data_IF_579761015717
#
_entry.id   IF_579761015717
#
_cell.length_a   1.000
_cell.length_b   1.000
_cell.length_c   1.000
_cell.angle_alpha   90.00
_cell.angle_beta   90.00
_cell.angle_gamma   90.00
#
_symmetry.space_group_name_H-M   'P 1'
#
loop_
_entity.id
_entity.type
_entity.pdbx_description
1 polymer ?
#
# COMPACT_ATOMS: atom_id res chain seq x y z
N UNK A 1 -11.57 -40.20 -22.89
CA UNK A 1 -10.59 -40.37 -24.04
C UNK A 1 -9.09 -40.43 -23.35
N UNK A 2 -8.58 -40.97 -23.65
CA UNK A 2 -7.50 -41.09 -22.92
C UNK A 2 -6.57 -39.81 -23.62
N UNK A 3 -5.81 -38.79 -22.87
CA UNK A 3 -5.23 -37.81 -22.96
C UNK A 3 -3.86 -38.29 -23.47
N UNK A 4 -2.89 -38.44 -24.46
CA UNK A 4 -1.72 -38.61 -24.55
C UNK A 4 -0.61 -37.59 -24.35
N UNK A 5 -0.23 -37.61 -23.06
CA UNK A 5 0.60 -36.28 -22.73
C UNK A 5 2.06 -37.11 -23.19
N UNK A 6 2.68 -36.33 -24.19
CA UNK A 6 3.62 -36.94 -25.00
C UNK A 6 4.34 -35.47 -24.40
N UNK A 7 5.60 -36.06 -23.40
CA UNK A 7 6.60 -35.32 -22.99
C UNK A 7 7.97 -34.58 -24.17
N UNK A 8 7.66 -33.20 -24.24
CA UNK A 8 8.63 -32.61 -25.06
C UNK A 8 9.39 -32.58 -24.12
N UNK A 9 10.91 -33.56 -24.69
CA UNK A 9 11.75 -33.60 -24.06
C UNK A 9 12.03 -32.04 -24.12
N UNK A 10 12.24 -30.91 -22.83
CA UNK A 10 13.03 -29.91 -22.33
C UNK A 10 14.19 -29.57 -22.56
N UNK A 11 14.96 -28.91 -24.00
CA UNK A 11 16.32 -28.53 -23.72
C UNK A 11 16.67 -28.06 -22.78
N UNK A 12 17.46 -28.30 -22.21
CA UNK A 12 18.39 -26.77 -20.94
C UNK A 12 19.04 -26.14 -22.17
N UNK A 13 18.39 -24.90 -21.47
CA UNK A 13 19.01 -23.71 -21.41
C UNK A 13 20.13 -23.71 -22.30
N UNK A 14 21.26 -24.35 -21.66
CA UNK A 14 23.02 -24.21 -21.85
C UNK A 14 22.94 -25.14 -22.80
N UNK A 15 22.22 -26.10 -23.37
CA UNK A 15 22.40 -26.72 -24.71
C UNK A 15 21.87 -25.90 -25.90
N UNK A 16 20.85 -24.79 -25.67
CA UNK A 16 20.53 -24.01 -26.79
C UNK A 16 21.32 -23.39 -27.09
N UNK A 17 21.92 -22.51 -25.99
CA UNK A 17 23.08 -21.46 -26.06
C UNK A 17 24.34 -22.05 -26.66
N UNK A 18 25.03 -23.34 -26.03
CA UNK A 18 25.95 -23.97 -27.14
C UNK A 18 25.38 -24.37 -28.38
N UNK A 19 24.34 -25.01 -28.85
CA UNK A 19 24.07 -25.01 -30.07
C UNK A 19 24.31 -23.74 -31.13
N UNK A 20 23.61 -22.46 -30.36
CA UNK A 20 23.59 -21.39 -30.99
C UNK A 20 25.26 -21.08 -31.06
N UNK A 21 26.06 -20.89 -30.00
CA UNK A 21 27.60 -20.54 -30.33
C UNK A 21 28.20 -21.55 -31.15
N UNK A 22 28.13 -23.08 -31.27
CA UNK A 22 28.33 -23.72 -32.49
C UNK A 22 27.72 -24.27 -34.04
N UNK A 23 26.44 -23.66 -34.13
CA UNK A 23 26.17 -23.50 -35.28
C UNK A 23 27.21 -22.70 -36.11
N UNK A 24 27.21 -21.50 -36.12
CA UNK A 24 28.06 -20.25 -36.85
C UNK A 24 29.22 -20.84 -36.86
N UNK A 25 30.14 -21.37 -36.39
CA UNK A 25 31.23 -21.96 -36.45
C UNK A 25 31.03 -23.55 -37.57
N UNK A 26 30.35 -24.28 -37.79
CA UNK A 26 30.15 -25.16 -38.55
C UNK A 26 29.93 -24.90 -39.67
N UNK A 27 28.97 -23.71 -39.77
CA UNK A 27 28.56 -23.21 -41.13
C UNK A 27 29.42 -21.88 -41.56
N UNK A 28 30.55 -21.68 -41.09
CA UNK A 28 31.85 -20.89 -41.96
C UNK A 28 32.62 -22.16 -42.13
N UNK A 29 32.83 -23.62 -41.57
CA UNK A 29 33.74 -24.22 -41.65
C UNK A 29 33.16 -24.93 -43.06
N UNK A 30 31.97 -25.14 -43.20
CA UNK A 30 31.82 -25.78 -44.50
C UNK A 30 31.45 -24.80 -45.25
N UNK A 31 31.26 -23.11 -45.34
CA UNK A 31 31.78 -22.37 -46.45
C UNK A 31 33.17 -22.13 -46.79
N UNK A 32 33.72 -22.37 -45.75
CA UNK A 32 35.64 -22.45 -46.23
C UNK A 32 35.85 -23.59 -47.07
N UNK A 33 35.06 -24.90 -46.48
CA UNK A 33 35.52 -26.36 -47.72
C UNK A 33 34.96 -26.16 -48.54
N UNK A 34 33.80 -25.37 -48.97
CA UNK A 34 33.49 -25.37 -50.66
C UNK A 34 34.09 -24.26 -50.62
N UNK A 35 34.56 -23.34 -50.61
CA UNK A 35 35.41 -22.48 -51.22
C UNK A 35 37.00 -22.76 -51.81
N UNK A 36 37.76 -23.88 -50.54
CA UNK A 36 38.84 -24.17 -51.14
C UNK A 36 38.68 -25.43 -51.79
N UNK A 37 37.34 -26.15 -51.89
CA UNK A 37 37.21 -27.09 -53.30
C UNK A 37 36.83 -26.53 -54.60
N UNK A 38 36.33 -25.35 -54.62
CA UNK A 38 35.98 -24.35 -55.45
C UNK A 38 37.89 -24.02 -55.82
N UNK A 39 38.14 -23.52 -55.32
CA UNK A 39 39.94 -23.17 -55.86
C UNK A 39 40.48 -24.31 -56.25
N UNK A 40 40.13 -25.72 -55.64
CA UNK A 40 41.38 -26.57 -55.55
C UNK A 40 40.81 -26.98 -57.19
N UNK A 41 39.47 -27.31 -57.77
CA UNK A 41 38.87 -28.16 -58.65
C UNK A 41 39.53 -27.20 -60.24
N UNK A 42 40.03 -28.48 -60.95
CA UNK A 42 40.55 -27.72 -62.25
C UNK A 42 38.93 -27.88 -63.50
N UNK A 43 37.71 -28.10 -62.64
CA UNK A 43 36.57 -27.37 -63.86
C UNK A 43 36.96 -26.34 -64.54
N UNK A 44 37.21 -25.32 -63.31
CA UNK A 44 36.96 -23.89 -63.94
C UNK A 44 38.33 -23.27 -64.25
N UNK A 45 38.75 -22.02 -65.21
CA UNK A 45 39.87 -22.16 -65.59
C UNK A 45 40.39 -20.70 -64.72
N UNK A 46 41.71 -20.22 -63.85
CA UNK A 46 41.74 -19.41 -63.20
C UNK A 46 41.42 -18.01 -63.28
N UNK A 47 41.53 -17.23 -64.53
CA UNK A 47 40.76 -15.99 -64.75
C UNK A 47 38.86 -16.32 -64.52
N UNK A 48 38.44 -17.43 -64.84
CA UNK A 48 36.75 -17.76 -64.26
C UNK A 48 36.92 -17.39 -62.86
N UNK A 49 37.44 -18.00 -61.96
CA UNK A 49 37.83 -18.02 -60.07
C UNK A 49 37.89 -16.84 -60.16
N UNK A 50 38.95 -15.65 -60.57
CA UNK A 50 38.96 -14.36 -60.30
C UNK A 50 37.69 -13.84 -60.50
N UNK A 51 37.11 -14.00 -62.04
CA UNK A 51 36.18 -13.00 -62.14
C UNK A 51 34.25 -13.34 -60.92
N UNK A 52 35.00 -14.61 -60.63
CA UNK A 52 33.59 -14.86 -59.67
C UNK A 52 33.39 -14.61 -57.97
N UNK A 53 34.59 -14.70 -58.06
CA UNK A 53 35.03 -13.72 -56.38
C UNK A 53 34.86 -12.66 -56.28
N UNK A 54 35.14 -11.80 -57.73
CA UNK A 54 34.97 -10.50 -57.79
C UNK A 54 33.31 -10.21 -57.78
N UNK A 55 32.64 -10.95 -58.38
CA UNK A 55 30.81 -11.08 -58.68
C UNK A 55 30.34 -11.68 -57.15
N UNK A 56 31.10 -12.27 -56.26
CA UNK A 56 30.74 -12.67 -55.10
C UNK A 56 30.76 -11.38 -53.98
N UNK A 57 31.92 -10.59 -54.19
CA UNK A 57 32.51 -9.85 -53.35
C UNK A 57 31.32 -8.51 -53.93
N UNK A 58 31.06 -8.44 -54.75
CA UNK A 58 30.15 -7.47 -54.94
C UNK A 58 29.11 -7.54 -54.49
N UNK A 59 28.38 -8.76 -54.61
CA UNK A 59 26.92 -8.99 -54.27
C UNK A 59 27.17 -8.96 -52.98
N UNK A 60 28.42 -9.12 -51.60
CA UNK A 60 28.03 -8.83 -50.49
C UNK A 60 28.17 -7.23 -50.34
N UNK A 61 29.25 -6.57 -51.19
CA UNK A 61 28.74 -5.24 -51.01
C UNK A 61 27.59 -4.61 -50.96
N UNK A 62 26.99 -5.10 -52.16
CA UNK A 62 26.06 -4.53 -52.91
C UNK A 62 24.53 -4.66 -51.70
N UNK A 63 24.56 -6.19 -50.93
CA UNK A 63 23.52 -6.73 -50.17
C UNK A 63 23.95 -5.80 -48.23
N UNK A 64 24.78 -5.38 -48.11
CA UNK A 64 25.13 -4.36 -46.89
C UNK A 64 24.43 -2.97 -47.42
N UNK A 65 24.75 -2.72 -48.82
CA UNK A 65 24.20 -1.18 -48.70
C UNK A 65 22.58 -1.51 -49.15
N UNK A 66 22.05 -2.30 -49.62
CA UNK A 66 20.47 -2.97 -49.59
C UNK A 66 19.85 -2.79 -48.01
N UNK A 67 20.89 -3.79 -47.40
CA UNK A 67 20.47 -3.72 -45.96
C UNK A 67 19.80 -2.44 -45.48
N UNK A 68 20.90 -1.27 -45.57
CA UNK A 68 21.06 0.03 -44.62
C UNK A 68 19.85 0.50 -45.28
N UNK A 69 19.61 1.02 -46.81
CA UNK A 69 18.64 1.37 -47.56
C UNK A 69 17.25 0.93 -47.73
N UNK A 70 17.22 0.00 -46.96
CA UNK A 70 15.87 -0.50 -46.53
C UNK A 70 15.07 -0.25 -44.85
N UNK A 71 16.48 -0.51 -43.77
CA UNK A 71 15.41 0.47 -42.90
C UNK A 71 14.56 1.26 -42.65
N UNK A 72 13.51 1.45 -42.18
CA UNK A 72 12.40 2.01 -42.19
C UNK A 72 12.76 3.01 -41.09
N UNK A 73 12.27 4.86 -41.01
CA UNK A 73 12.74 5.34 -40.51
C UNK A 73 13.16 5.41 -38.88
N UNK A 74 13.41 5.72 -38.03
CA UNK A 74 13.30 5.74 -36.54
C UNK A 74 13.01 7.23 -36.27
N UNK A 75 12.13 6.58 -34.63
CA UNK A 75 11.56 7.40 -34.20
C UNK A 75 12.38 8.79 -33.59
N UNK A 76 11.56 10.07 -33.95
CA UNK A 76 12.82 11.04 -33.46
C UNK A 76 12.26 11.42 -32.36
N UNK A 77 11.00 11.93 -32.53
CA UNK A 77 9.83 12.86 -31.10
C UNK A 77 8.40 11.55 -30.64
N UNK A 78 8.50 11.14 -29.35
CA UNK A 78 6.35 10.69 -28.76
C UNK A 78 6.49 11.13 -27.90
N UNK A 79 5.24 11.57 -27.96
CA UNK A 79 4.40 12.98 -27.08
C UNK A 79 3.13 11.97 -26.79
N UNK A 80 2.85 11.84 -25.87
CA UNK A 80 1.49 11.24 -25.05
C UNK A 80 0.84 12.19 -24.20
N UNK A 81 -0.70 12.30 -24.72
CA UNK A 81 -1.47 13.67 -24.05
C UNK A 81 -1.66 13.54 -22.58
N UNK A 82 -2.10 14.24 -21.20
CA UNK A 82 -2.45 13.70 -20.37
C UNK A 82 -3.73 13.28 -20.69
N UNK A 83 -4.08 12.25 -19.34
CA UNK A 83 -4.90 11.15 -19.64
C UNK A 83 -5.97 11.65 -18.44
N UNK A 84 -7.23 11.90 -18.69
CA UNK A 84 -8.38 11.70 -17.45
C UNK A 84 -9.25 10.75 -17.75
N UNK A 85 -9.74 10.21 -16.88
CA UNK A 85 -10.24 9.14 -16.45
C UNK A 85 -11.04 8.98 -15.08
N UNK A 86 -12.04 7.96 -14.68
CA UNK A 86 -13.12 7.96 -13.62
C UNK A 86 -12.00 6.57 -13.30
N UNK A 87 -12.03 6.40 -11.99
CA UNK A 87 -12.22 5.59 -11.23
C UNK A 87 -12.65 4.36 -11.19
N UNK A 88 -12.18 2.21 -11.73
CA UNK A 88 -12.48 1.74 -12.46
C UNK A 88 -12.99 1.98 -14.22
N UNK A 89 -12.37 3.11 -14.36
CA UNK A 89 -12.68 2.79 -15.56
C UNK A 89 -11.16 2.47 -16.15
N UNK A 90 -11.19 2.50 -17.66
CA UNK A 90 -10.31 2.18 -18.20
C UNK A 90 -9.73 3.14 -19.88
N UNK A 91 -8.56 3.13 -19.93
CA UNK A 91 -8.68 4.52 -21.25
C UNK A 91 -6.95 3.47 -21.85
N UNK A 92 -7.10 3.57 -23.52
CA UNK A 92 -6.18 3.24 -23.92
C UNK A 92 -5.30 4.30 -24.33
N UNK A 93 -3.88 3.86 -24.15
CA UNK A 93 -2.75 4.94 -24.67
C UNK A 93 -2.82 5.29 -25.97
N UNK A 94 -2.59 6.63 -26.44
CA UNK A 94 -2.60 6.83 -27.98
C UNK A 94 -1.03 7.50 -27.85
N UNK A 95 -0.23 6.98 -28.71
CA UNK A 95 0.91 7.22 -29.21
C UNK A 95 1.37 7.90 -30.49
N UNK A 96 1.47 9.37 -30.15
CA UNK A 96 1.62 10.28 -30.93
C UNK A 96 3.47 9.90 -31.40
N UNK A 97 3.42 9.24 -32.74
CA UNK A 97 5.24 9.10 -33.11
C UNK A 97 5.44 10.48 -34.30
N UNK A 98 6.61 10.71 -34.27
CA UNK A 98 7.41 11.45 -35.69
C UNK A 98 8.52 10.81 -36.14
N UNK A 99 8.80 9.91 -37.21
CA UNK A 99 8.10 10.51 -38.20
C UNK A 99 6.20 9.66 -37.97
N UNK A 100 6.16 9.55 -39.01
CA UNK A 100 4.42 8.74 -38.98
C UNK A 100 4.36 7.61 -38.93
N UNK A 101 5.47 7.00 -39.57
CA UNK A 101 6.06 5.82 -40.48
C UNK A 101 6.61 5.08 -39.99
N UNK A 102 7.55 5.81 -38.71
CA UNK A 102 8.05 5.41 -37.83
C UNK A 102 7.20 3.83 -36.81
N UNK A 103 8.02 2.94 -36.70
CA UNK A 103 7.27 1.52 -35.65
C UNK A 103 7.51 1.02 -34.34
N UNK A 104 7.09 1.33 -33.64
CA UNK A 104 7.08 0.93 -32.00
C UNK A 104 7.04 -0.31 -31.99
N UNK A 105 8.58 -1.40 -31.45
CA UNK A 105 8.41 -2.66 -30.92
C UNK A 105 8.18 -3.20 -29.78
N UNK A 106 8.50 -2.41 -28.86
CA UNK A 106 7.67 -2.20 -27.71
C UNK A 106 7.91 -1.08 -26.75
N UNK A 107 6.96 -0.96 -25.68
CA UNK A 107 6.62 0.05 -24.43
C UNK A 107 6.36 -0.58 -23.18
N UNK A 108 7.07 0.77 -22.10
CA UNK A 108 7.22 0.22 -20.81
C UNK A 108 6.90 1.24 -20.06
N UNK A 109 6.37 1.78 -18.82
CA UNK A 109 6.02 2.32 -17.94
C UNK A 109 6.68 2.43 -16.95
N UNK A 110 7.12 3.45 -15.81
CA UNK A 110 7.61 3.52 -14.82
C UNK A 110 7.77 5.16 -14.22
N UNK A 111 7.87 5.36 -13.12
CA UNK A 111 7.66 6.35 -12.00
C UNK A 111 6.13 6.95 -12.12
N UNK A 112 5.07 6.36 -11.51
CA UNK A 112 4.25 5.97 -11.19
C UNK A 112 3.40 5.66 -10.20
N UNK A 113 2.37 6.64 -9.37
CA UNK A 113 1.78 5.82 -7.88
C UNK A 113 0.53 4.41 -8.43
N UNK A 114 1.26 3.48 -7.97
CA UNK A 114 0.54 2.06 -8.17
C UNK A 114 -0.55 2.24 -7.29
N UNK A 115 -0.93 2.98 -6.41
CA UNK A 115 -1.89 3.43 -6.08
C UNK A 115 -3.18 3.68 -6.19
N UNK A 116 -2.77 4.84 -7.34
CA UNK A 116 -3.93 5.75 -8.31
C UNK A 116 -3.85 5.39 -9.33
N UNK A 117 -3.21 4.63 -10.05
CA UNK A 117 -3.31 4.01 -11.59
C UNK A 117 -2.39 2.23 -11.62
N UNK A 118 -3.14 1.35 -12.44
CA UNK A 118 -2.56 0.08 -13.07
C UNK A 118 -2.13 0.64 -14.59
N UNK A 119 -1.20 -0.02 -15.22
CA UNK A 119 -1.00 0.18 -16.37
C UNK A 119 -0.72 -1.37 -16.71
N UNK A 120 -1.74 -1.90 -17.62
CA UNK A 120 -1.51 -2.89 -18.60
C UNK A 120 -1.60 -2.94 -20.03
N UNK A 121 -0.64 -3.74 -20.86
CA UNK A 121 -0.68 -3.72 -22.45
C UNK A 121 -1.18 -2.70 -23.40
N UNK A 122 -0.64 -1.48 -22.58
CA UNK A 122 -0.65 0.19 -23.15
C UNK A 122 -1.98 0.63 -22.67
N UNK A 123 -3.10 0.26 -22.07
CA UNK A 123 -4.15 0.30 -20.85
C UNK A 123 -3.90 0.98 -19.78
N UNK A 124 -4.09 2.26 -19.11
CA UNK A 124 -4.92 2.53 -18.10
C UNK A 124 -5.62 2.29 -17.31
N UNK A 125 -5.19 1.70 -15.86
CA UNK A 125 -6.77 1.72 -15.29
C UNK A 125 -6.83 2.86 -13.90
N UNK A 126 -8.03 3.46 -13.76
CA UNK A 126 -7.85 4.34 -12.43
C UNK A 126 -8.37 3.75 -11.04
N UNK A 127 -7.43 3.80 -10.29
CA UNK A 127 -7.75 2.64 -9.30
C UNK A 127 -8.18 3.62 -8.04
N UNK A 128 -7.35 4.39 -7.77
CA UNK A 128 -7.91 5.66 -6.79
C UNK A 128 -8.02 6.98 -7.17
N UNK A 129 -8.46 8.15 -6.18
CA UNK A 129 -8.64 9.75 -6.86
C UNK A 129 -7.42 9.76 -6.92
N UNK A 130 -6.43 10.49 -7.85
CA UNK A 130 -5.55 11.48 -7.57
C UNK A 130 -5.03 11.55 -8.97
N UNK A 131 -3.87 11.95 -8.78
CA UNK A 131 -2.69 12.89 -9.91
C UNK A 131 -1.49 11.69 -9.71
N UNK A 132 -1.07 11.57 -11.16
CA UNK A 132 0.24 10.35 -11.19
C UNK A 132 1.44 11.26 -12.25
N UNK A 133 2.33 11.13 -12.31
CA UNK A 133 3.12 11.59 -13.26
C UNK A 133 3.53 10.03 -13.93
N UNK A 134 3.66 9.75 -15.24
CA UNK A 134 3.65 8.72 -15.80
C UNK A 134 5.18 8.29 -16.87
N UNK A 135 6.26 7.52 -16.43
CA UNK A 135 7.37 7.83 -17.60
C UNK A 135 6.92 6.76 -18.74
N UNK A 136 6.77 6.97 -20.02
CA UNK A 136 6.85 6.08 -21.04
C UNK A 136 8.09 6.00 -21.56
N UNK A 137 8.36 4.23 -21.64
CA UNK A 137 9.39 4.48 -22.95
C UNK A 137 9.54 3.10 -23.59
N UNK A 138 10.42 3.92 -25.06
CA UNK A 138 9.23 3.46 -26.31
C UNK A 138 10.99 3.09 -27.05
N UNK A 139 11.09 1.82 -27.59
CA UNK A 139 12.04 1.05 -28.36
C UNK A 139 11.35 0.83 -29.47
N UNK A 140 11.90 1.41 -30.19
CA UNK A 140 12.19 1.81 -32.18
C UNK A 140 12.20 0.35 -32.02
N UNK A 141 11.45 -0.23 -33.63
CA UNK A 141 11.99 -1.47 -34.23
C UNK A 141 12.71 -1.71 -35.19
N UNK A 142 13.57 -0.59 -35.89
CA UNK A 142 14.70 -0.26 -36.79
C UNK A 142 16.22 -0.19 -35.81
N UNK A 143 16.20 0.63 -35.01
CA UNK A 143 17.18 0.86 -34.26
C UNK A 143 17.69 0.21 -32.89
N UNK A 144 16.51 -0.03 -32.25
CA UNK A 144 16.15 -0.53 -30.91
C UNK A 144 16.95 1.09 -29.88
N UNK A 145 16.91 1.70 -30.51
CA UNK A 145 16.77 3.05 -29.37
C UNK A 145 15.92 3.17 -28.36
N UNK A 146 15.84 3.79 -27.79
CA UNK A 146 15.18 4.07 -26.63
C UNK A 146 14.50 5.57 -26.35
N UNK A 147 13.48 6.09 -26.77
CA UNK A 147 12.73 7.60 -26.65
C UNK A 147 11.95 7.12 -24.99
N UNK A 148 12.06 8.11 -24.85
CA UNK A 148 10.93 8.57 -23.32
C UNK A 148 10.03 9.90 -23.60
N UNK A 149 9.13 9.57 -22.72
CA UNK A 149 8.08 10.82 -23.12
C UNK A 149 7.43 10.58 -21.43
N UNK A 150 6.90 11.94 -20.83
CA UNK A 150 6.13 11.92 -19.45
C UNK A 150 5.02 12.33 -19.73
N UNK A 151 3.97 12.25 -19.17
CA UNK A 151 2.32 12.80 -19.21
C UNK A 151 2.13 12.69 -17.71
N UNK A 152 0.91 13.17 -17.81
CA UNK A 152 0.21 12.98 -16.40
C UNK A 152 -1.46 12.41 -16.69
N UNK A 153 -1.31 11.25 -15.23
CA UNK A 153 -2.44 10.98 -15.26
C UNK A 153 -3.52 11.40 -14.17
N UNK A 154 -4.70 12.25 -14.56
CA UNK A 154 -5.49 12.17 -13.42
C UNK A 154 -7.04 11.41 -13.18
N UNK A 155 -7.07 10.42 -11.97
CA UNK A 155 -8.24 10.13 -12.04
C UNK A 155 -9.18 10.79 -10.78
N UNK A 156 -10.64 10.49 -11.25
CA UNK A 156 -11.56 11.33 -10.36
C UNK A 156 -12.44 10.72 -10.23
N UNK A 157 -13.46 10.93 -8.95
CA UNK A 157 -14.79 9.51 -8.70
C UNK A 157 -15.62 10.31 -9.23
N UNK A 158 -16.55 9.27 -9.26
CA UNK A 158 -18.12 9.90 -10.61
C UNK A 158 -19.03 10.42 -9.11
N UNK A 159 -20.01 11.14 -9.25
CA UNK A 159 -20.81 11.82 -8.31
C UNK A 159 -21.42 10.87 -7.64
N UNK A 160 -21.70 9.13 -7.81
CA UNK A 160 -22.14 8.55 -7.51
C UNK A 160 -20.86 7.95 -6.34
N UNK A 161 -19.66 7.54 -6.67
CA UNK A 161 -18.95 7.17 -5.66
C UNK A 161 -18.27 8.10 -4.50
N UNK A 162 -18.61 9.78 -5.31
CA UNK A 162 -18.43 10.51 -4.10
C UNK A 162 -19.34 10.32 -2.86
N UNK A 163 -20.96 10.10 -3.62
CA UNK A 163 -21.77 10.00 -2.28
C UNK A 163 -21.46 8.72 -1.66
N UNK A 164 -21.19 7.48 -2.26
CA UNK A 164 -20.76 6.41 -1.32
C UNK A 164 -19.86 6.59 -0.53
N UNK A 165 -19.15 7.22 -0.91
CA UNK A 165 -17.55 7.60 -0.01
C UNK A 165 -17.77 8.14 1.25
N UNK A 166 -18.56 9.18 0.69
CA UNK A 166 -19.45 10.26 2.31
C UNK A 166 -20.11 9.37 2.86
N UNK A 167 -21.36 8.50 2.55
CA UNK A 167 -22.14 8.02 3.26
C UNK A 167 -21.52 6.69 4.20
N UNK A 168 -20.36 6.25 3.56
CA UNK A 168 -19.40 5.13 4.39
C UNK A 168 -18.19 5.60 5.42
N UNK A 169 -18.26 7.31 5.32
CA UNK A 169 -17.43 7.99 6.17
C UNK A 169 -18.10 8.75 7.31
N UNK A 170 -19.72 8.71 6.66
CA UNK A 170 -20.57 9.75 7.99
C UNK A 170 -21.47 8.23 8.75
N UNK A 171 -21.29 6.77 8.33
CA UNK A 171 -22.18 5.39 8.92
C UNK A 171 -20.41 5.84 9.71
N UNK A 172 -19.36 5.59 9.50
CA UNK A 172 -18.20 5.05 10.69
C UNK A 172 -18.30 6.25 11.42
N UNK A 173 -18.45 7.48 11.31
CA UNK A 173 -18.20 8.78 11.94
C UNK A 173 -19.17 8.16 13.34
N UNK A 174 -20.47 7.52 12.83
CA UNK A 174 -21.77 7.76 13.58
C UNK A 174 -21.44 6.46 15.03
N UNK A 175 -21.04 5.46 14.14
CA UNK A 175 -20.22 4.17 14.82
C UNK A 175 -19.31 4.58 16.07
N UNK A 176 -18.31 5.51 15.93
CA UNK A 176 -17.24 6.13 16.98
C UNK A 176 -17.77 6.97 17.72
N UNK A 177 -18.37 7.99 17.08
CA UNK A 177 -19.76 8.39 18.57
C UNK A 177 -20.73 7.82 19.26
N UNK A 178 -20.89 6.50 18.74
CA UNK A 178 -22.18 6.06 19.40
C UNK A 178 -21.08 5.09 20.82
N UNK A 179 -20.12 4.48 19.68
CA UNK A 179 -18.94 3.89 20.72
C UNK A 179 -18.14 4.68 21.99
N UNK A 180 -18.01 5.89 21.37
CA UNK A 180 -17.31 6.68 22.76
C UNK A 180 -18.77 6.82 23.47
N UNK A 181 -20.00 7.25 23.27
CA UNK A 181 -21.30 7.03 24.24
C UNK A 181 -21.25 6.39 25.27
N UNK A 182 -21.49 5.18 24.51
CA UNK A 182 -21.58 4.00 25.21
C UNK A 182 -20.24 3.83 26.41
N UNK A 183 -19.22 4.34 26.35
CA UNK A 183 -17.35 4.39 26.85
C UNK A 183 -17.72 5.46 28.03
N UNK A 184 -19.07 6.85 28.17
CA UNK A 184 -19.08 7.83 28.61
C UNK A 184 -19.96 7.30 29.87
N UNK A 185 -20.61 6.31 29.08
CA UNK A 185 -21.85 5.78 30.37
C UNK A 185 -21.30 4.87 30.81
N UNK A 186 -20.54 4.10 30.89
CA UNK A 186 -20.16 2.79 30.88
C UNK A 186 -19.06 2.56 32.31
N UNK A 187 -19.27 1.94 33.15
CA UNK A 187 -17.92 1.66 34.30
C UNK A 187 -17.29 0.26 33.93
N UNK A 188 -16.26 0.35 33.30
CA UNK A 188 -15.29 -1.08 33.58
C UNK A 188 -14.64 -1.51 34.83
N UNK A 189 -14.81 -2.65 35.00
CA UNK A 189 -13.91 -2.95 36.15
C UNK A 189 -12.70 -2.63 36.57
N UNK A 190 -11.79 -2.59 35.71
CA UNK A 190 -10.51 -2.30 35.89
C UNK A 190 -10.78 -0.30 36.39
N UNK A 191 -11.65 0.66 36.01
CA UNK A 191 -12.04 1.66 35.88
C UNK A 191 -12.20 2.07 37.44
N UNK A 192 -13.44 1.21 37.76
CA UNK A 192 -14.23 1.33 38.74
C UNK A 192 -12.98 0.54 40.20
N UNK A 193 -11.77 0.15 39.51
CA UNK A 193 -11.13 -0.25 40.59
C UNK A 193 -10.01 1.38 40.96
N UNK A 194 -9.64 1.55 39.71
CA UNK A 194 -9.30 2.98 39.94
C UNK A 194 -9.82 3.94 40.21
N UNK A 195 -11.26 3.94 40.12
CA UNK A 195 -11.66 5.50 41.09
C UNK A 195 -11.78 5.04 42.29
N UNK A 196 -12.48 3.66 42.98
CA UNK A 196 -11.85 3.55 44.46
C UNK A 196 -10.92 3.53 44.64
N UNK A 197 -9.57 3.70 44.19
CA UNK A 197 -8.37 3.94 44.68
C UNK A 197 -8.51 5.42 45.08
N UNK A 198 -8.76 6.18 43.87
CA UNK A 198 -8.43 7.49 44.13
C UNK A 198 -9.56 8.04 45.19
N UNK A 199 -10.66 7.37 45.53
CA UNK A 199 -11.60 7.89 46.23
C UNK A 199 -11.21 7.74 47.63
N UNK A 200 -10.35 6.17 47.68
CA UNK A 200 -9.61 6.39 49.49
C UNK A 200 -8.94 7.25 49.31
N UNK A 201 -7.78 7.92 48.26
CA UNK A 201 -6.68 8.86 48.89
C UNK A 201 -7.42 10.40 49.39
N UNK A 202 -9.00 10.66 48.80
CA UNK A 202 -9.36 12.18 48.92
C UNK A 202 -9.94 11.39 50.34
N UNK A 203 -10.62 10.95 50.75
CA UNK A 203 -10.66 10.31 51.94
C UNK A 203 -10.33 10.08 53.30
N UNK A 204 -9.40 9.32 52.88
CA UNK A 204 -7.75 9.40 54.06
C UNK A 204 -6.98 10.67 53.94
N UNK A 205 -7.23 11.77 53.24
CA UNK A 205 -6.74 13.04 53.51
C UNK A 205 -7.69 14.13 54.23
N UNK A 206 -9.09 13.38 54.27
CA UNK A 206 -10.15 14.02 55.55
C UNK A 206 -10.03 13.29 56.64
N UNK A 207 -9.90 12.20 57.07
CA UNK A 207 -10.06 11.77 58.27
C UNK A 207 -8.94 11.91 59.25
N UNK A 208 -9.28 12.34 60.30
CA UNK A 208 -8.17 12.44 61.47
C UNK A 208 -7.46 11.18 62.04
N UNK A 209 -7.52 10.02 61.79
CA UNK A 209 -6.88 8.84 61.84
C UNK A 209 -6.74 8.27 60.56
N UNK A 210 -6.04 8.34 59.29
CA UNK A 210 -6.31 7.48 58.38
C UNK A 210 -5.71 6.05 58.36
N UNK A 211 -4.73 6.33 58.86
CA UNK A 211 -3.85 4.82 59.18
C UNK A 211 -5.33 3.61 59.72
N UNK A 212 -6.36 3.83 60.39
CA UNK A 212 -7.23 2.99 60.75
C UNK A 212 -8.28 2.84 59.92
N UNK A 213 -8.19 3.95 58.55
CA UNK A 213 -9.13 3.35 57.74
C UNK A 213 -9.25 1.94 57.13
N UNK A 214 -10.94 1.76 57.42
CA UNK A 214 -11.15 0.28 57.21
C UNK A 214 -12.31 0.71 56.04
N UNK A 215 -11.93 0.35 54.76
CA UNK A 215 -13.11 0.55 53.30
C UNK A 215 -13.53 -0.91 52.95
N UNK A 216 -15.01 -0.92 52.67
CA UNK A 216 -15.79 -2.25 51.76
C UNK A 216 -15.27 -3.20 51.02
N UNK A 217 -15.14 -4.20 50.53
CA UNK A 217 -14.63 -4.81 49.78
C UNK A 217 -13.89 -5.69 50.02
N UNK A 218 -13.80 -7.39 49.57
CA UNK A 218 -12.81 -7.70 50.27
C UNK A 218 -11.90 -8.56 48.82
N UNK A 219 -11.71 -9.64 49.56
CA UNK A 219 -10.29 -10.44 48.40
C UNK A 219 -10.96 -11.02 47.01
N UNK A 220 -12.19 -11.43 47.44
CA UNK A 220 -13.37 -12.13 46.18
C UNK A 220 -14.11 -11.29 45.10
N UNK A 221 -14.35 -9.82 46.48
CA UNK A 221 -15.36 -8.99 45.62
C UNK A 221 -14.46 -7.79 46.11
N UNK A 222 -13.72 -7.23 44.97
CA UNK A 222 -13.18 -5.74 45.86
C UNK A 222 -14.01 -4.66 45.67
N UNK A 223 -15.18 -4.87 44.75
CA UNK A 223 -16.09 -3.65 45.07
C UNK A 223 -17.82 -3.75 45.58
N UNK A 224 -17.18 -4.56 46.87
CA UNK A 224 -17.73 -4.77 47.29
C UNK A 224 -18.29 -3.66 48.44
N UNK A 225 -19.77 -3.33 48.45
CA UNK A 225 -20.14 -1.78 48.75
C UNK A 225 -19.63 -0.60 48.29
N UNK A 226 -19.40 -0.55 47.16
CA UNK A 226 -18.82 0.24 46.79
C UNK A 226 -20.06 0.91 45.32
N UNK A 227 -20.65 1.79 45.57
CA UNK A 227 -21.94 2.42 44.67
C UNK A 227 -21.41 3.06 43.56
N UNK A 228 -21.28 2.78 42.53
CA UNK A 228 -20.76 3.64 41.54
C UNK A 228 -21.79 3.97 40.28
N UNK A 229 -21.76 4.86 39.52
CA UNK A 229 -22.60 5.02 38.68
C UNK A 229 -21.69 6.25 37.60
N UNK A 230 -22.02 6.05 36.08
CA UNK A 230 -21.43 6.63 35.09
C UNK A 230 -22.71 7.22 34.58
N UNK A 231 -22.59 8.85 34.18
CA UNK A 231 -23.46 9.57 32.83
C UNK A 231 -22.26 10.82 32.32
N UNK A 232 -22.13 10.59 30.96
CA UNK A 232 -21.64 11.52 30.01
C UNK A 232 -20.13 12.08 31.13
N UNK A 233 -19.48 10.96 31.37
CA UNK A 233 -18.08 11.00 32.00
C UNK A 233 -18.15 11.31 33.81
N UNK A 234 -19.41 12.12 34.04
CA UNK A 234 -19.79 12.24 35.23
C UNK A 234 -19.65 10.72 36.46
N UNK A 235 -18.72 10.46 37.03
CA UNK A 235 -18.98 9.23 37.97
C UNK A 235 -19.56 9.76 38.97
N UNK A 236 -20.25 9.10 39.95
CA UNK A 236 -20.76 9.34 40.93
C UNK A 236 -20.21 8.18 41.82
N UNK A 237 -19.98 8.38 43.03
CA UNK A 237 -19.29 7.28 43.66
C UNK A 237 -19.95 7.31 45.58
N UNK A 238 -20.89 6.08 45.82
CA UNK A 238 -21.35 6.36 47.17
C UNK A 238 -20.86 4.92 47.91
N UNK A 239 -19.84 5.41 48.95
CA UNK A 239 -19.72 3.95 49.87
C UNK A 239 -19.65 4.72 51.26
N UNK A 240 -18.44 3.59 52.53
CA UNK A 240 -18.26 4.23 53.30
C UNK A 240 -17.02 3.99 53.81
N UNK A 241 -16.58 4.01 55.23
CA UNK A 241 -15.54 3.84 56.17
C UNK A 241 -15.59 3.82 57.53
N UNK A 242 -14.61 2.71 58.00
CA UNK A 242 -14.90 2.81 59.25
C UNK A 242 -13.75 3.46 59.81
N UNK A 243 -13.18 4.47 60.76
CA UNK A 243 -11.84 4.66 61.13
C UNK A 243 -12.35 5.21 62.55
N UNK A 244 -11.00 5.95 63.07
CA UNK A 244 -10.95 6.25 64.66
C UNK A 244 -10.86 7.81 64.33
N UNK A 245 -12.03 8.08 65.35
CA UNK A 245 -12.28 10.00 66.08
C UNK A 245 -11.26 10.38 66.74
N UNK A 246 -10.91 11.23 67.00
CA UNK A 246 -10.34 11.97 68.15
C UNK A 246 -10.65 11.01 69.58
N UNK A 247 -11.39 10.38 69.73
CA UNK A 247 -11.43 9.87 71.18
C UNK A 247 -10.90 8.30 71.31
N UNK A 248 -10.34 7.45 70.21
CA UNK A 248 -10.09 6.49 69.87
C UNK A 248 -11.07 5.63 69.12
N UNK A 249 -12.57 5.65 68.89
CA UNK A 249 -13.60 5.10 68.94
C UNK A 249 -13.73 5.06 67.15
N UNK A 250 -13.91 3.81 67.07
CA UNK A 250 -14.25 3.19 65.17
C UNK A 250 -15.04 3.76 64.93
N UNK A 251 -15.88 4.71 63.95
CA UNK A 251 -17.29 4.96 63.85
C UNK A 251 -17.39 4.99 62.03
N UNK A 252 -18.04 4.34 61.55
CA UNK A 252 -18.84 4.61 60.26
C UNK A 252 -19.20 5.60 59.87
N UNK A 253 -18.17 6.13 58.65
CA UNK A 253 -18.56 7.56 58.18
C UNK A 253 -18.99 7.03 56.90
N UNK A 254 -20.29 7.53 56.33
CA UNK A 254 -20.38 7.90 54.68
C UNK A 254 -20.03 8.50 54.01
N UNK A 255 -19.69 8.65 52.80
CA UNK A 255 -19.12 9.29 51.60
C UNK A 255 -19.69 8.95 50.29
N UNK A 256 -19.64 10.24 49.63
CA UNK A 256 -20.39 10.50 48.24
C UNK A 256 -19.27 11.37 47.66
N UNK A 257 -18.48 10.88 46.30
CA UNK A 257 -17.34 11.46 45.73
C UNK A 257 -18.09 12.01 44.19
N UNK A 258 -18.17 12.64 43.66
CA UNK A 258 -18.41 13.08 42.25
C UNK A 258 -16.96 13.07 41.53
N UNK A 259 -16.55 12.44 40.28
CA UNK A 259 -15.13 12.86 39.52
C UNK A 259 -15.73 13.07 38.11
N UNK A 260 -15.17 14.26 37.42
CA UNK A 260 -15.07 14.49 36.19
C UNK A 260 -14.43 13.40 35.22
N UNK A 261 -14.82 12.36 34.77
CA UNK A 261 -13.95 11.94 33.86
C UNK A 261 -13.48 12.47 32.37
N UNK A 262 -11.95 12.37 32.06
CA UNK A 262 -11.77 13.04 30.51
C UNK A 262 -11.57 11.82 30.19
N UNK A 263 -11.88 11.48 28.42
CA UNK A 263 -11.92 10.49 27.35
C UNK A 263 -10.38 9.84 27.68
N UNK A 264 -9.57 10.55 28.02
CA UNK A 264 -8.33 9.66 28.35
C UNK A 264 -7.75 9.39 29.77
N UNK A 265 -8.94 9.23 30.52
CA UNK A 265 -9.12 8.73 31.85
C UNK A 265 -8.20 8.91 32.80
N UNK A 266 -8.05 10.64 32.85
CA UNK A 266 -7.92 11.07 33.99
C UNK A 266 -9.36 11.77 34.38
N UNK A 267 -9.03 11.57 35.37
CA UNK A 267 -10.25 12.19 36.60
C UNK A 267 -9.84 13.21 37.43
N UNK A 268 -10.94 14.24 37.70
CA UNK A 268 -10.93 15.22 38.89
C UNK A 268 -12.14 15.02 39.59
N UNK A 269 -12.16 14.90 40.92
CA UNK A 269 -13.16 15.46 42.01
C UNK A 269 -13.81 16.41 41.46
N UNK A 270 -15.47 16.58 41.94
CA UNK A 270 -15.65 18.01 41.23
C UNK A 270 -16.82 18.01 42.60
N UNK A 271 -17.17 16.60 43.16
CA UNK A 271 -17.80 16.57 44.91
C UNK A 271 -17.65 16.25 45.93
N UNK A 272 -17.40 16.65 46.94
CA UNK A 272 -17.18 15.34 48.01
C UNK A 272 -17.65 15.53 49.20
N UNK A 273 -18.71 14.95 49.53
CA UNK A 273 -19.45 14.95 51.21
C UNK A 273 -19.14 13.69 52.04
N UNK A 274 -18.85 14.11 53.18
CA UNK A 274 -18.55 13.17 54.19
C UNK A 274 -19.25 13.25 55.02
N UNK A 275 -19.62 12.45 55.63
CA UNK A 275 -20.52 12.19 56.85
C UNK A 275 -21.73 12.96 57.07
N UNK A 276 -22.11 13.47 55.60
CA UNK A 276 -23.26 14.17 55.62
C UNK A 276 -22.79 16.02 55.30
N UNK A 277 -21.52 16.11 55.52
CA UNK A 277 -21.26 17.79 55.17
C UNK A 277 -20.26 17.65 54.10
N UNK A 278 -20.64 18.76 53.21
CA UNK A 278 -20.58 18.89 51.69
C UNK A 278 -18.58 19.10 52.29
N UNK A 279 -17.63 18.46 51.79
CA UNK A 279 -16.13 19.10 52.08
C UNK A 279 -15.59 20.52 50.68
N UNK A 280 -16.29 19.50 49.77
CA UNK A 280 -15.71 20.32 48.39
C UNK A 280 -16.72 20.32 47.36
N UNK A 281 -17.16 21.50 46.46
CA UNK A 281 -18.05 21.63 45.06
C UNK A 281 -19.45 22.03 45.57
N UNK A 282 -20.44 21.28 44.53
CA UNK A 282 -21.74 21.38 44.18
C UNK A 282 -22.52 19.97 43.64
N UNK A 283 -23.12 18.95 44.29
CA UNK A 283 -23.70 18.08 43.05
C UNK A 283 -24.31 18.31 42.36
N UNK A 284 -24.08 17.38 41.40
CA UNK A 284 -24.10 17.87 39.64
C UNK A 284 -24.98 16.54 39.38
#
# INVERSE_FOLDING_TARGET
>A
MKNDNKTRKKWTLWKVIGALCILPLVIMYYIFKYIYKFYKSEKFTKKQKIIITCVIFALISIYGIISEATKGPEIDKVTVENIELYKDKSKKIEFKVSPKDAKIKETSFKNYDHAIISVEDNKITGLEEGKTEVTCKIIDEHSNKIKTNKFKVTVKLTDEQIAEKNAKLAEEAKKDEEELQEKRNTISTTEAITIKSYCKDIIDGILKAPSTAEYPGGWLDQLEGWNMSKNNNLVTVSSYVDAENSFGAKIRSKFIVQIQMQDNGEGQATYVQFDGEVIMGSYQ
#
